data_IF_218589750517
#
_entry.id   IF_218589750517
#
_cell.length_a   1.000
_cell.length_b   1.000
_cell.length_c   1.000
_cell.angle_alpha   90.00
_cell.angle_beta   90.00
_cell.angle_gamma   90.00
#
_symmetry.space_group_name_H-M   'P 1'
#
loop_
_entity.id
_entity.type
_entity.pdbx_description
1 polymer ?
#
# COMPACT_ATOMS: atom_id res chain seq x y z
N UNK A 1 -6.30 1.06 14.82
CA UNK A 1 -6.04 -0.53 15.19
C UNK A 1 -4.62 -0.23 14.43
N UNK A 2 -3.43 -1.02 15.12
CA UNK A 2 -1.93 -0.92 15.00
C UNK A 2 -1.44 -1.49 13.67
N UNK A 3 -1.88 -2.42 12.97
CA UNK A 3 -1.68 -2.64 11.63
C UNK A 3 -2.32 -1.40 10.55
N UNK A 4 -3.04 -0.67 10.77
CA UNK A 4 -3.31 0.36 10.16
C UNK A 4 -2.11 1.38 9.95
N UNK A 5 -1.70 1.58 11.27
CA UNK A 5 -0.78 2.72 11.42
C UNK A 5 0.79 2.28 10.39
N UNK A 6 1.35 1.23 11.11
CA UNK A 6 2.46 0.33 10.45
C UNK A 6 1.97 0.13 8.75
N UNK A 7 1.32 -0.02 8.57
CA UNK A 7 1.00 0.29 7.02
C UNK A 7 1.13 1.30 6.63
N UNK A 8 0.63 2.52 6.96
CA UNK A 8 0.84 4.49 6.49
C UNK A 8 2.04 4.16 6.86
N UNK A 9 2.95 3.93 7.51
CA UNK A 9 4.56 4.54 8.21
C UNK A 9 5.62 3.67 7.11
N UNK A 10 4.98 2.29 6.81
CA UNK A 10 5.55 1.74 5.53
C UNK A 10 5.64 2.15 4.02
N UNK A 11 3.73 2.41 3.77
CA UNK A 11 3.67 3.80 2.49
C UNK A 11 4.43 4.79 2.63
N UNK A 12 4.68 5.58 3.55
CA UNK A 12 5.29 6.92 3.74
C UNK A 12 6.58 6.95 3.23
N UNK A 13 7.40 5.79 4.05
CA UNK A 13 8.58 5.71 3.59
C UNK A 13 8.80 5.60 2.03
N UNK A 14 8.09 3.96 1.84
CA UNK A 14 8.54 4.06 0.34
C UNK A 14 8.13 5.34 -0.74
N UNK A 15 7.43 5.67 -0.78
CA UNK A 15 6.88 7.25 -1.78
C UNK A 15 7.79 8.22 -1.44
N UNK A 16 8.38 8.31 0.05
CA UNK A 16 9.35 9.34 -0.06
C UNK A 16 10.92 9.45 -0.12
N UNK A 17 11.30 7.87 0.23
CA UNK A 17 12.49 7.42 -0.12
C UNK A 17 12.94 7.90 1.11
N UNK A 18 12.69 8.52 2.59
CA UNK A 18 13.43 8.67 3.43
C UNK A 18 12.15 8.63 4.61
N UNK A 19 13.55 7.99 5.64
CA UNK A 19 12.97 7.49 6.95
C UNK A 19 12.49 9.06 8.07
N UNK A 20 13.58 10.25 7.59
CA UNK A 20 13.46 11.20 8.07
C UNK A 20 12.07 12.22 7.27
N UNK A 21 12.19 12.14 5.97
CA UNK A 21 11.07 12.45 5.32
C UNK A 21 9.49 12.14 5.96
N UNK A 22 9.30 10.36 6.16
CA UNK A 22 8.19 10.06 6.30
C UNK A 22 7.85 10.70 7.98
N UNK A 23 8.96 10.60 8.78
CA UNK A 23 8.46 10.68 10.02
C UNK A 23 8.03 12.34 10.00
N UNK A 24 8.86 13.05 9.07
CA UNK A 24 7.91 14.52 9.40
C UNK A 24 6.15 14.76 8.82
N UNK A 25 6.15 13.84 7.56
CA UNK A 25 4.86 14.00 7.09
C UNK A 25 3.56 13.33 8.06
N UNK A 26 4.54 12.24 8.92
CA UNK A 26 3.73 11.53 9.48
C UNK A 26 3.35 12.20 11.34
N UNK A 27 4.06 13.25 11.54
CA UNK A 27 4.04 14.01 12.65
C UNK A 27 5.26 13.04 13.86
N UNK A 28 5.89 12.10 13.02
CA UNK A 28 6.57 11.38 14.62
C UNK A 28 7.61 11.31 13.99
N UNK A 29 8.64 10.96 15.31
CA UNK A 29 10.33 10.97 14.94
C UNK A 29 10.92 10.07 14.30
N UNK A 30 12.09 9.83 13.36
CA UNK A 30 12.58 8.95 12.81
C UNK A 30 12.91 7.81 13.60
N UNK A 31 13.44 7.98 14.68
CA UNK A 31 13.37 6.72 15.67
C UNK A 31 12.22 5.55 15.41
N UNK A 32 11.13 6.40 15.64
CA UNK A 32 9.79 5.15 15.79
C UNK A 32 9.63 4.95 14.32
N UNK A 33 9.83 5.56 13.01
CA UNK A 33 9.56 5.26 11.88
C UNK A 33 10.74 4.21 11.42
N UNK A 34 11.32 4.08 12.04
CA UNK A 34 12.77 2.96 11.90
C UNK A 34 12.43 1.67 12.68
N UNK A 35 12.16 2.06 13.54
CA UNK A 35 11.65 0.77 14.51
C UNK A 35 10.35 0.11 14.06
N UNK A 36 9.29 0.55 13.78
CA UNK A 36 8.07 -0.08 13.16
C UNK A 36 8.76 -0.46 11.64
N UNK A 37 9.65 -0.32 11.10
CA UNK A 37 9.77 -0.93 9.73
C UNK A 37 10.39 -1.89 10.25
N UNK A 38 11.77 -1.63 10.92
CA UNK A 38 12.54 -3.35 11.40
C UNK A 38 11.09 -4.17 12.17
N UNK A 39 10.06 -3.80 12.83
CA UNK A 39 9.62 -5.21 13.25
C UNK A 39 8.42 -5.06 11.88
N UNK A 40 8.10 -4.64 11.28
CA UNK A 40 7.45 -5.41 9.87
C UNK A 40 8.71 -6.33 9.05
N UNK A 41 10.18 -5.90 9.32
CA UNK A 41 10.72 -6.70 8.10
C UNK A 41 11.06 -8.33 9.16
N UNK A 42 10.90 -7.87 10.42
CA UNK A 42 11.30 -8.79 11.24
C UNK A 42 9.64 -10.19 11.20
N UNK A 43 8.67 -9.61 11.18
CA UNK A 43 7.27 -10.47 10.70
C UNK A 43 7.73 -10.86 9.63
N UNK A 44 7.67 -10.38 8.55
CA UNK A 44 8.04 -10.59 7.33
C UNK A 44 8.72 -11.66 7.22
N UNK A 45 9.74 -11.69 7.64
CA UNK A 45 10.89 -12.43 7.28
C UNK A 45 12.07 -12.49 6.41
N UNK A 46 11.62 -10.76 5.64
CA UNK A 46 13.04 -10.42 4.85
C UNK A 46 12.74 -9.24 4.73
N UNK A 47 13.84 -8.47 4.48
CA UNK A 47 13.76 -7.30 4.32
C UNK A 47 12.59 -6.06 3.16
N UNK A 48 12.54 -5.43 3.20
CA UNK A 48 11.56 -4.58 2.48
C UNK A 48 12.23 -3.66 1.98
N UNK A 49 13.30 -2.87 2.66
CA UNK A 49 13.96 -1.97 1.93
C UNK A 49 15.36 -2.08 2.22
N UNK A 50 15.94 -1.49 0.53
CA UNK A 50 17.66 -1.29 0.58
C UNK A 50 17.61 -0.24 1.07
N UNK A 51 18.95 -0.14 1.72
CA UNK A 51 19.69 1.40 2.45
C UNK A 51 21.13 1.63 1.14
N UNK A 52 20.26 2.55 0.23
CA UNK A 52 21.53 3.06 -0.73
C UNK A 52 22.10 4.74 -0.07
N UNK A 53 23.23 5.21 -0.84
CA UNK A 53 23.32 6.67 -0.63
C UNK A 53 22.54 7.60 -0.44
N UNK A 54 21.86 8.19 0.97
CA UNK A 54 21.06 8.99 1.31
C UNK A 54 19.43 8.67 0.60
N UNK A 55 19.39 7.70 0.46
CA UNK A 55 18.19 7.30 -0.42
C UNK A 55 17.50 5.47 0.43
N UNK A 56 16.43 5.54 0.31
CA UNK A 56 15.87 4.23 0.61
C UNK A 56 15.04 3.56 -0.68
N UNK A 57 15.18 2.69 -1.02
CA UNK A 57 14.20 1.87 -1.96
C UNK A 57 13.99 0.53 -1.75
N UNK A 58 12.26 0.39 -2.53
CA UNK A 58 11.95 -0.93 -2.18
C UNK A 58 13.03 -2.19 -2.76
N UNK A 59 12.66 -3.05 -1.86
CA UNK A 59 13.51 -4.77 -2.09
C UNK A 59 12.41 -5.47 -3.23
N UNK A 60 12.40 -6.35 -4.08
CA UNK A 60 11.57 -7.33 -4.67
C UNK A 60 10.45 -7.23 -3.45
N UNK A 61 10.48 -8.07 -2.40
CA UNK A 61 9.77 -8.29 -1.13
C UNK A 61 9.29 -7.16 -1.07
N UNK A 62 10.45 -6.06 -1.04
CA UNK A 62 9.04 -4.62 -0.38
C UNK A 62 7.98 -4.44 -1.50
N UNK A 63 7.86 -4.36 -2.61
CA UNK A 63 7.35 -3.84 -3.97
C UNK A 63 5.68 -4.90 -3.94
N UNK A 64 6.31 -6.36 -3.33
CA UNK A 64 5.14 -7.13 -3.18
C UNK A 64 4.31 -6.56 -2.17
N UNK A 65 4.94 -6.25 -0.50
CA UNK A 65 4.12 -5.93 0.27
C UNK A 65 3.61 -4.17 -0.16
N UNK A 66 4.14 -3.33 -0.88
CA UNK A 66 3.96 -1.92 -1.12
C UNK A 66 2.46 -2.42 -1.77
N UNK A 67 2.57 -3.32 -2.82
CA UNK A 67 1.20 -3.55 -3.73
C UNK A 67 -0.20 -3.74 -2.56
N UNK A 68 0.36 -4.71 -1.83
CA UNK A 68 -0.49 -5.57 -0.81
C UNK A 68 -1.10 -3.92 0.11
N UNK A 69 0.14 -3.73 0.71
CA UNK A 69 -0.05 -2.37 1.77
C UNK A 69 -1.61 -1.25 1.14
N UNK A 70 -1.11 -1.00 0.05
CA UNK A 70 -1.89 0.24 -0.28
C UNK A 70 -3.46 -0.33 -0.87
N UNK A 71 -3.49 -1.79 -1.31
CA UNK A 71 -5.01 -2.28 -1.01
C UNK A 71 -5.54 -2.10 0.38
N UNK A 72 -5.14 -2.82 0.70
CA UNK A 72 -5.21 -3.18 2.51
C UNK A 72 -5.77 -1.65 2.99
N UNK A 73 -4.95 -0.55 2.66
CA UNK A 73 -5.22 1.08 3.09
C UNK A 73 -6.38 1.33 2.51
N UNK A 74 -6.62 1.14 1.33
CA UNK A 74 -7.65 1.43 0.20
C UNK A 74 -9.17 0.88 0.52
N UNK A 75 -9.26 -0.28 1.07
CA UNK A 75 -9.95 -1.17 1.64
C UNK A 75 -10.69 -0.64 2.93
N UNK A 76 -9.78 -0.13 3.90
CA UNK A 76 -9.82 0.23 5.24
C UNK A 76 -10.59 1.71 5.29
N UNK A 77 -10.12 2.38 3.56
CA UNK A 77 -11.19 3.61 3.74
C UNK A 77 -11.72 3.54 3.47
N UNK A 78 -12.30 2.62 1.98
CA UNK A 78 -13.56 2.57 1.79
C UNK A 78 -14.91 1.81 2.98
N UNK A 79 -14.45 0.67 3.86
CA UNK A 79 -15.17 0.56 4.81
C UNK A 79 -15.33 1.42 5.58
N UNK A 80 -14.50 2.40 6.04
CA UNK A 80 -14.75 3.54 6.92
C UNK A 80 -15.92 4.63 6.02
N UNK A 81 -15.98 4.87 5.16
CA UNK A 81 -16.82 5.38 4.54
C UNK A 81 -17.91 5.33 4.69
N UNK A 82 -18.17 3.55 4.01
CA UNK A 82 -19.71 2.72 4.02
C UNK A 82 -20.14 3.07 5.21
N UNK A 83 -19.07 2.63 6.50
CA UNK A 83 -20.09 2.90 7.84
C UNK A 83 -20.20 4.15 8.35
N UNK A 84 -20.12 5.15 7.79
CA UNK A 84 -19.94 6.54 7.38
C UNK A 84 -21.56 6.94 6.84
N UNK A 85 -22.09 5.77 6.03
CA UNK A 85 -22.90 5.98 5.43
C UNK A 85 -22.73 6.90 4.01
N UNK A 86 -21.62 6.88 3.54
CA UNK A 86 -20.79 7.65 2.26
C UNK A 86 -20.69 6.62 1.48
N UNK A 87 -21.17 7.28 -0.18
CA UNK A 87 -20.52 6.17 -1.02
C UNK A 87 -19.15 5.53 -0.79
N UNK A 88 -18.78 4.51 -1.66
CA UNK A 88 -17.77 3.78 -1.76
C UNK A 88 -16.90 4.37 -2.57
N UNK A 89 -15.34 4.65 -2.40
CA UNK A 89 -14.74 4.80 -3.14
C UNK A 89 -14.94 4.20 -4.90
N UNK A 90 -14.37 4.77 -5.79
CA UNK A 90 -15.44 4.31 -7.15
C UNK A 90 -13.83 4.48 -7.83
N UNK A 91 -12.97 4.12 -7.24
CA UNK A 91 -11.84 3.44 -7.57
C UNK A 91 -11.88 1.91 -8.08
N UNK A 92 -11.42 1.54 -9.62
CA UNK A 92 -11.58 -0.12 -9.86
C UNK A 92 -10.69 -0.54 -8.70
N UNK A 93 -11.33 -2.06 -9.08
CA UNK A 93 -10.62 -2.78 -8.59
C UNK A 93 -9.80 -3.72 -9.57
N UNK A 94 -8.61 -4.03 -9.40
CA UNK A 94 -7.83 -5.04 -10.17
C UNK A 94 -7.47 -5.99 -9.75
N UNK A 95 -8.29 -6.95 -10.45
CA UNK A 95 -7.67 -8.78 -10.57
C UNK A 95 -6.62 -9.27 -11.03
N UNK A 96 -5.65 -9.80 -10.41
CA UNK A 96 -4.54 -10.65 -11.25
C UNK A 96 -4.87 -11.60 -11.39
N UNK A 97 -5.18 -11.99 -13.25
CA UNK A 97 -5.58 -13.47 -13.93
C UNK A 97 -4.49 -14.25 -13.85
N UNK A 98 -2.77 -13.51 -14.06
CA UNK A 98 -1.79 -14.36 -13.83
C UNK A 98 -1.55 -14.14 -15.36
N UNK A 99 -0.10 -14.56 -15.91
CA UNK A 99 0.24 -14.15 -17.37
C UNK A 99 0.06 -12.94 -18.01
N UNK A 100 0.61 -11.87 -16.92
CA UNK A 100 0.30 -10.54 -17.94
C UNK A 100 -1.41 -10.01 -17.99
N UNK A 101 -2.08 -10.52 -17.84
CA UNK A 101 -3.60 -10.67 -18.06
C UNK A 101 -4.10 -9.69 -16.35
N UNK A 102 -5.11 -8.97 -16.16
CA UNK A 102 -5.51 -8.36 -15.08
C UNK A 102 -7.00 -7.86 -15.61
N UNK A 103 -7.52 -7.87 -14.97
CA UNK A 103 -9.32 -7.47 -14.62
C UNK A 103 -9.50 -6.34 -13.90
N UNK A 104 -10.16 -5.10 -14.72
CA UNK A 104 -10.57 -3.83 -13.77
C UNK A 104 -12.07 -4.10 -13.53
N UNK A 105 -12.35 -4.56 -12.17
CA UNK A 105 -14.16 -4.33 -11.80
C UNK A 105 -14.29 -3.33 -11.07
N UNK A 106 -15.19 -2.60 -11.82
CA UNK A 106 -15.98 -1.32 -11.07
C UNK A 106 -17.56 -1.64 -10.99
N UNK A 107 -17.98 -0.58 -10.05
CA UNK A 107 -19.34 -1.12 -9.62
C UNK A 107 -19.81 0.46 -10.06
N UNK A 108 -20.47 0.51 -11.38
CA UNK A 108 -21.21 1.87 -11.47
C UNK A 108 -23.00 1.55 -11.28
N UNK A 109 -24.11 2.56 -10.33
CA UNK A 109 -25.23 1.97 -10.81
C UNK A 109 -25.70 0.70 -10.02
N UNK A 110 -24.82 0.55 -9.52
CA UNK A 110 -25.21 -0.85 -9.07
C UNK A 110 -25.57 -2.36 -9.95
N UNK A 111 -24.21 -1.98 -10.95
CA UNK A 111 -24.29 -2.68 -12.11
C UNK A 111 -22.36 -3.20 -11.69
N UNK A 112 -22.28 -4.01 -12.11
CA UNK A 112 -20.82 -4.49 -11.88
C UNK A 112 -20.16 -4.80 -13.08
N UNK A 113 -19.30 -3.52 -13.69
CA UNK A 113 -19.02 -3.85 -14.72
C UNK A 113 -17.59 -4.37 -14.78
N UNK A 114 -16.72 -5.40 -15.66
CA UNK A 114 -15.83 -6.17 -15.64
C UNK A 114 -15.00 -6.15 -17.67
N UNK A 115 -13.69 -5.12 -17.24
CA UNK A 115 -12.91 -4.80 -18.04
C UNK A 115 -11.70 -5.23 -18.62
N UNK A 116 -11.40 -6.57 -19.67
CA UNK A 116 -9.97 -6.95 -19.04
C UNK A 116 -9.01 -6.59 -19.88
N UNK A 117 -7.98 -6.21 -19.10
CA UNK A 117 -6.66 -5.47 -19.76
C UNK A 117 -5.54 -6.35 -20.06
N UNK A 118 -5.04 -6.40 -20.78
CA UNK A 118 -3.93 -7.60 -21.09
C UNK A 118 -2.62 -6.61 -21.26
N UNK A 119 -1.27 -7.02 -19.88
CA UNK A 119 -0.47 -5.85 -19.77
C UNK A 119 0.65 -6.69 -20.32
N UNK A 120 1.20 -6.05 -21.60
CA UNK A 120 2.39 -5.95 -22.46
C UNK A 120 3.41 -5.67 -21.73
N UNK A 121 4.52 -6.78 -21.07
CA UNK A 121 6.02 -6.26 -20.84
C UNK A 121 6.65 -6.02 -21.63
#
# INVERSE_FOLDING_TARGET
>A
MTTDNRLKIFVAVAQSGSFTLAARSLGCTQPAVSQNIAQLESEAGCALFERGRGRVSLTPSGRVFYSYAKRILSLYESMTRELAGQPASQEPMFLDLGEGHSAEVSVKDGKIEIGLKSVKY
#
